data_IF_964618787368
#
_entry.id   IF_964618787368
#
_cell.length_a   1.000
_cell.length_b   1.000
_cell.length_c   1.000
_cell.angle_alpha   90.00
_cell.angle_beta   90.00
_cell.angle_gamma   90.00
#
_symmetry.space_group_name_H-M   'P 1'
#
loop_
_entity.id
_entity.type
_entity.pdbx_description
1 polymer ?
#
# COMPACT_ATOMS: atom_id res chain seq x y z
N UNK A 1 6.96 26.22 -17.58
CA UNK A 1 8.50 25.74 -17.49
C UNK A 1 8.32 25.37 -16.05
N UNK A 2 8.54 26.17 -15.15
CA UNK A 2 8.74 26.48 -13.69
C UNK A 2 7.97 25.28 -12.77
N UNK A 3 6.68 24.98 -12.91
CA UNK A 3 6.06 24.33 -12.71
C UNK A 3 6.16 22.51 -12.08
N UNK A 4 7.48 21.97 -13.47
CA UNK A 4 7.95 20.60 -13.09
C UNK A 4 8.83 20.15 -12.00
N UNK A 5 9.55 22.23 -11.64
CA UNK A 5 10.90 21.99 -10.64
C UNK A 5 10.53 21.09 -9.20
N UNK A 6 8.98 21.62 -8.93
CA UNK A 6 8.58 21.35 -7.67
C UNK A 6 8.54 20.03 -7.29
N UNK A 7 7.63 18.99 -8.35
CA UNK A 7 7.68 17.56 -8.39
C UNK A 7 9.03 16.86 -8.57
N UNK A 8 9.72 17.17 -9.21
CA UNK A 8 11.10 16.76 -9.75
C UNK A 8 12.00 16.62 -8.07
N UNK A 9 12.02 17.77 -7.93
CA UNK A 9 13.03 18.42 -6.56
C UNK A 9 12.21 17.23 -5.56
N UNK A 10 10.85 16.75 -5.26
CA UNK A 10 10.53 16.63 -4.06
C UNK A 10 10.61 15.03 -4.44
N UNK A 11 10.68 14.42 -5.73
CA UNK A 11 10.46 13.36 -6.21
C UNK A 11 12.40 12.74 -5.81
N UNK A 12 13.39 13.63 -6.33
CA UNK A 12 14.70 13.10 -6.08
C UNK A 12 14.96 13.20 -4.34
N UNK A 13 14.29 13.92 -3.67
CA UNK A 13 14.42 13.71 -2.43
C UNK A 13 13.69 12.70 -1.67
N UNK A 14 12.55 12.19 -1.89
CA UNK A 14 11.82 10.90 -1.43
C UNK A 14 12.65 9.89 -1.77
N UNK A 15 13.07 9.38 -2.50
CA UNK A 15 14.15 8.33 -3.32
C UNK A 15 15.08 8.63 -2.41
N UNK A 16 15.83 9.92 -2.02
CA UNK A 16 16.93 9.65 -1.48
C UNK A 16 16.78 9.58 0.09
N UNK A 17 15.72 9.69 1.11
CA UNK A 17 16.15 10.06 2.47
C UNK A 17 14.18 9.77 2.89
N UNK A 18 13.39 9.35 1.86
CA UNK A 18 12.20 9.07 2.05
C UNK A 18 12.50 7.73 2.86
N UNK A 19 11.27 7.42 3.74
CA UNK A 19 10.93 6.04 4.76
C UNK A 19 10.76 4.74 3.96
N UNK A 20 11.08 4.31 4.26
CA UNK A 20 10.53 2.77 3.63
C UNK A 20 9.27 2.52 3.48
N UNK A 21 8.40 2.77 2.19
CA UNK A 21 6.83 2.22 2.53
C UNK A 21 6.67 0.83 3.08
N UNK A 22 5.57 1.04 4.05
CA UNK A 22 5.43 -0.72 4.16
C UNK A 22 4.40 -1.31 2.60
N UNK A 23 4.65 -2.70 2.25
CA UNK A 23 3.69 -3.20 1.30
C UNK A 23 2.36 -2.81 0.90
N UNK A 24 1.45 -1.91 2.05
CA UNK A 24 0.27 -1.35 1.64
C UNK A 24 0.08 -0.45 2.81
N UNK A 25 0.37 1.00 2.30
CA UNK A 25 0.58 2.02 3.22
C UNK A 25 -0.95 2.97 3.04
N UNK A 26 -1.68 2.37 2.07
CA UNK A 26 -3.27 3.04 2.10
C UNK A 26 -4.34 1.75 2.84
N UNK A 27 -3.59 0.92 2.93
CA UNK A 27 -5.12 -0.48 3.11
C UNK A 27 -5.80 -0.97 2.19
N UNK A 28 -5.53 -0.48 0.59
CA UNK A 28 -6.22 -0.83 -0.07
C UNK A 28 -6.20 -2.19 -0.69
N UNK A 29 -7.41 -2.58 -1.01
CA UNK A 29 -7.62 -4.36 -1.55
C UNK A 29 -6.89 -4.79 -2.67
N UNK A 30 -6.57 -4.10 -3.46
CA UNK A 30 -5.83 -4.25 -4.98
C UNK A 30 -5.28 -5.52 -4.59
N UNK A 31 -4.66 -6.74 -5.36
CA UNK A 31 -3.50 -7.65 -5.65
C UNK A 31 -2.09 -6.95 -5.41
N UNK A 32 -2.14 -5.81 -6.32
CA UNK A 32 -1.18 -5.29 -5.98
C UNK A 32 -0.51 -4.78 -4.55
N UNK A 33 -1.09 -4.82 -3.87
CA UNK A 33 -0.92 -4.19 -2.64
C UNK A 33 -0.48 -5.33 -1.97
N UNK A 34 -1.02 -6.97 -2.05
CA UNK A 34 -0.35 -8.15 -1.30
C UNK A 34 1.15 -8.11 -1.28
N UNK A 35 1.32 -7.55 -2.51
CA UNK A 35 2.92 -7.56 -3.19
C UNK A 35 4.10 -7.15 -2.08
N UNK A 36 5.36 -7.16 -1.62
CA UNK A 36 6.03 -6.21 -1.11
C UNK A 36 6.61 -5.15 -1.74
N UNK A 37 6.82 -4.25 -0.88
CA UNK A 37 8.08 -2.87 -1.54
C UNK A 37 9.23 -2.98 -1.62
N UNK A 38 9.91 -3.14 -2.75
CA UNK A 38 9.75 -3.00 -4.15
C UNK A 38 9.38 -4.52 -4.46
N UNK A 39 8.48 -4.80 -5.19
CA UNK A 39 8.05 -5.93 -6.00
C UNK A 39 8.92 -6.76 -6.59
N UNK A 40 8.72 -8.11 -6.60
CA UNK A 40 9.49 -8.76 -6.78
C UNK A 40 9.57 -9.21 -8.08
N UNK A 41 10.57 -9.89 -8.88
CA UNK A 41 10.47 -9.40 -10.27
C UNK A 41 9.41 -10.41 -11.26
N UNK A 42 8.83 -11.50 -10.40
CA UNK A 42 7.41 -11.96 -11.04
C UNK A 42 6.38 -11.10 -10.30
N UNK A 43 6.43 -10.28 -9.60
CA UNK A 43 4.83 -9.49 -8.86
C UNK A 43 4.59 -10.24 -8.11
N UNK A 44 4.18 -11.57 -8.60
CA UNK A 44 3.73 -12.27 -7.46
C UNK A 44 4.83 -13.43 -6.84
N UNK A 45 4.76 -14.06 -5.80
CA UNK A 45 5.50 -15.10 -5.16
C UNK A 45 4.97 -16.69 -5.46
N UNK A 46 3.45 -16.52 -5.37
CA UNK A 46 2.61 -17.37 -5.75
C UNK A 46 1.36 -16.99 -6.42
N UNK A 47 0.76 -17.50 -7.11
CA UNK A 47 -0.30 -17.19 -7.68
C UNK A 47 -1.51 -16.87 -6.86
N UNK A 48 -2.07 -15.52 -6.13
CA UNK A 48 -2.92 -14.74 -5.59
C UNK A 48 -4.12 -15.68 -6.05
N UNK A 49 -5.32 -16.51 -5.02
CA UNK A 49 -6.19 -16.55 -4.54
C UNK A 49 -7.36 -15.59 -4.83
N UNK A 50 -8.11 -15.36 -5.37
CA UNK A 50 -8.98 -14.10 -5.32
C UNK A 50 -10.04 -14.87 -4.55
N UNK A 51 -10.17 -14.03 -3.10
CA UNK A 51 -11.20 -14.59 -2.13
C UNK A 51 -12.50 -13.67 -1.59
N UNK A 52 -11.78 -12.67 -2.03
CA UNK A 52 -13.11 -11.07 -1.83
C UNK A 52 -12.82 -10.07 -3.75
N UNK A 53 -13.64 -9.70 -3.19
CA UNK A 53 -14.33 -8.19 -4.39
C UNK A 53 -13.02 -7.17 -4.09
N UNK A 54 -12.52 -6.83 -5.16
CA UNK A 54 -12.20 -5.66 -5.32
C UNK A 54 -11.97 -4.00 -4.22
N UNK A 55 -13.39 -4.35 -3.47
CA UNK A 55 -13.90 -3.14 -2.79
C UNK A 55 -14.41 -3.45 -1.51
N UNK A 56 -13.60 -5.01 -0.82
CA UNK A 56 -14.36 -5.19 -0.03
C UNK A 56 -14.09 -4.37 1.40
N UNK A 57 -13.68 -2.99 1.12
CA UNK A 57 -13.15 -2.35 2.51
C UNK A 57 -14.24 -2.47 3.61
N UNK A 58 -15.39 -2.80 3.96
CA UNK A 58 -16.30 -2.99 5.08
C UNK A 58 -15.80 -4.04 5.62
N UNK A 59 -14.88 -4.96 5.29
CA UNK A 59 -14.71 -6.06 6.13
C UNK A 59 -13.27 -5.21 7.07
N UNK A 60 -12.45 -4.94 6.58
CA UNK A 60 -11.52 -4.32 7.12
C UNK A 60 -11.74 -2.84 8.25
N UNK A 61 -12.99 -2.36 8.05
CA UNK A 61 -13.35 -1.61 9.12
C UNK A 61 -13.81 -1.77 10.44
N UNK A 62 -14.77 -3.47 9.61
CA UNK A 62 -15.27 -4.12 11.16
C UNK A 62 -14.30 -4.83 11.93
N UNK A 63 -12.93 -5.04 11.12
CA UNK A 63 -12.01 -5.80 12.35
C UNK A 63 -11.00 -4.52 12.99
N UNK A 64 -10.79 -3.39 12.15
CA UNK A 64 -9.88 -2.15 13.27
C UNK A 64 -11.08 -2.03 14.45
N UNK A 65 -12.41 -1.53 13.94
CA UNK A 65 -12.94 -1.26 14.88
C UNK A 65 -13.16 -2.73 16.20
N UNK A 66 -13.04 -3.56 15.75
CA UNK A 66 -12.77 -5.17 16.73
C UNK A 66 -11.57 -4.82 17.47
N UNK A 67 -10.54 -4.52 17.17
CA UNK A 67 -8.99 -4.47 17.99
C UNK A 67 -8.85 -3.43 18.30
N UNK A 68 -10.12 -1.93 18.13
CA UNK A 68 -9.72 -1.03 19.08
C UNK A 68 -10.48 -1.33 20.42
N UNK A 69 -11.39 -1.52 20.26
CA UNK A 69 -12.40 -2.13 21.55
C UNK A 69 -11.69 -2.87 22.60
N UNK A 70 -10.83 -3.58 21.79
CA UNK A 70 -10.11 -5.16 22.53
C UNK A 70 -8.92 -3.79 23.69
N UNK A 71 -8.56 -2.43 23.08
CA UNK A 71 -6.88 -2.17 23.76
C UNK A 71 -7.66 -1.14 24.56
N UNK A 72 -8.98 -0.99 24.70
CA UNK A 72 -9.24 -0.10 25.63
C UNK A 72 -10.00 -0.09 27.02
#
# INVERSE_FOLDING_TARGET
GLGYLFPLTYLLWSLRYGKKSPPNPWQATGLEWTTPSPPPQHNFKEIPVVTEDAYAYEQFDSEESKREDSDG
#
